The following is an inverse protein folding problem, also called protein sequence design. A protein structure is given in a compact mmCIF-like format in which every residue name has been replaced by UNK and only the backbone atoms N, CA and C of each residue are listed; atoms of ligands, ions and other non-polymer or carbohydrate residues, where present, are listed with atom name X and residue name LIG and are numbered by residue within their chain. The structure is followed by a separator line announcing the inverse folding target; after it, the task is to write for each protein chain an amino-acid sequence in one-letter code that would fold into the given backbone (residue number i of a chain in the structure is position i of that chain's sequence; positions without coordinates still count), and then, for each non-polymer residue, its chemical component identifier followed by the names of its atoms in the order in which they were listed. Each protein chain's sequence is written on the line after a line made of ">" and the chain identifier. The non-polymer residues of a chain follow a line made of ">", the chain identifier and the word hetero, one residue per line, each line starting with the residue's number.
data_IF_271773173261
#
_entry.id   IF_271773173261
#
_cell.length_a   1.000
_cell.length_b   1.000
_cell.length_c   1.000
_cell.angle_alpha   90.00
_cell.angle_beta   90.00
_cell.angle_gamma   90.00
#
_symmetry.space_group_name_H-M   'P 1'
#
loop_
_entity.id
_entity.type
_entity.pdbx_description
1 polymer ?
#
# COMPACT_ATOMS: atom_id res chain seq x y z
N UNK A 1 18.45 -4.21 -7.70
CA UNK A 1 18.47 -3.26 -6.78
C UNK A 1 19.08 -3.77 -5.54
N UNK A 2 20.63 -4.00 -5.82
CA UNK A 2 21.55 -3.43 -4.56
C UNK A 2 22.03 -2.34 -4.41
N UNK A 3 21.60 -1.38 -4.87
CA UNK A 3 21.81 -0.21 -4.26
C UNK A 3 20.63 0.46 -3.60
N UNK A 4 21.09 1.36 -2.13
CA UNK A 4 20.11 1.70 -1.03
C UNK A 4 18.85 2.43 -1.61
N UNK A 5 19.23 2.88 -2.67
CA UNK A 5 18.45 4.23 -3.20
C UNK A 5 17.52 3.16 -3.90
N UNK A 6 17.43 2.44 -4.60
CA UNK A 6 16.59 1.36 -4.98
C UNK A 6 15.45 0.29 -4.23
N UNK A 7 16.18 0.11 -3.18
CA UNK A 7 15.58 -0.74 -2.32
C UNK A 7 14.37 0.13 -1.37
N UNK A 8 14.64 1.01 -1.17
CA UNK A 8 13.15 2.29 -0.35
C UNK A 8 12.43 1.72 -1.72
N UNK A 9 12.27 2.24 -2.86
CA UNK A 9 10.61 2.39 -3.40
C UNK A 9 10.65 1.12 -3.84
N UNK A 10 11.75 0.29 -3.97
CA UNK A 10 11.02 -1.13 -4.39
C UNK A 10 10.50 -1.87 -3.10
N UNK A 11 10.55 -1.17 -1.75
CA UNK A 11 10.12 -1.93 -0.08
C UNK A 11 8.56 -1.13 -0.37
N UNK A 12 8.67 -0.12 -0.65
CA UNK A 12 7.20 0.31 -0.86
C UNK A 12 6.38 -0.81 -1.85
N UNK A 13 6.71 -0.81 -2.53
CA UNK A 13 6.09 -1.38 -3.68
C UNK A 13 5.52 -2.81 -3.23
N UNK A 14 6.37 -3.35 -2.49
CA UNK A 14 5.90 -4.80 -2.59
C UNK A 14 5.22 -4.72 -1.02
N UNK A 15 5.58 -3.87 -0.01
CA UNK A 15 4.65 -3.43 1.43
C UNK A 15 3.53 -3.23 1.06
N UNK A 16 3.01 -2.63 -0.08
CA UNK A 16 1.75 -1.70 -0.61
C UNK A 16 1.12 -2.71 -1.02
N UNK A 17 1.75 -3.51 -2.18
CA UNK A 17 1.08 -4.78 -2.70
C UNK A 17 0.61 -5.75 -1.63
N UNK A 18 1.13 -6.00 -0.75
CA UNK A 18 0.27 -7.37 0.15
C UNK A 18 -0.42 -6.22 1.67
N UNK A 19 -0.42 -4.90 1.68
CA UNK A 19 -1.18 -4.24 2.50
C UNK A 19 -2.51 -4.74 1.80
N UNK A 20 -2.31 -3.58 0.40
CA UNK A 20 -3.50 -3.44 -0.58
C UNK A 20 -4.38 -4.86 -0.58
N UNK A 21 -3.72 -6.09 -1.19
CA UNK A 21 -4.62 -6.99 -1.29
C UNK A 21 -4.76 -7.91 -0.84
N UNK A 22 -4.25 -7.51 1.08
CA UNK A 22 -4.71 -8.09 2.45
C UNK A 22 -6.13 -7.08 2.81
N UNK A 23 -6.30 -6.23 2.30
CA UNK A 23 -7.37 -5.56 2.95
C UNK A 23 -8.53 -5.36 1.88
N UNK A 24 -8.77 -5.55 0.69
CA UNK A 24 -8.76 -5.96 -0.79
C UNK A 24 -9.55 -7.59 -0.27
N UNK A 25 -8.75 -8.30 -0.05
CA UNK A 25 -9.41 -9.54 0.42
C UNK A 25 -10.39 -9.70 1.56
N UNK A 26 -10.11 -9.34 2.30
CA UNK A 26 -10.66 -8.79 3.30
C UNK A 26 -12.34 -8.60 3.69
N UNK A 27 -12.14 -7.42 2.84
CA UNK A 27 -13.86 -6.84 2.10
C UNK A 27 -14.43 -7.75 1.27
N UNK A 28 -13.93 -8.31 0.61
CA UNK A 28 -13.86 -9.82 -0.50
C UNK A 28 -15.39 -10.31 0.35
N UNK A 29 -14.20 -11.21 1.03
CA UNK A 29 -14.50 -11.91 1.96
C UNK A 29 -16.15 -11.68 3.04
N UNK A 30 -15.74 -10.59 3.43
CA UNK A 30 -17.21 -10.18 4.12
C UNK A 30 -18.51 -10.01 3.63
N UNK A 31 -18.38 -9.52 2.06
CA UNK A 31 -19.09 -9.46 0.79
C UNK A 31 -19.73 -10.60 0.23
N UNK A 32 -18.85 -11.93 0.68
CA UNK A 32 -18.96 -13.07 0.14
C UNK A 32 -19.95 -13.63 1.28
N UNK A 33 -19.94 -13.60 2.33
CA UNK A 33 -20.46 -13.90 4.01
C UNK A 33 -22.10 -13.05 3.41
N UNK A 34 -22.38 -12.23 2.48
CA UNK A 34 -23.57 -11.31 2.75
C UNK A 34 -23.38 -10.27 3.16
N UNK A 35 -22.31 -9.66 3.96
CA UNK A 35 -22.35 -8.58 4.59
C UNK A 35 -22.44 -6.90 3.55
N UNK A 36 -22.65 -6.09 4.03
CA UNK A 36 -22.79 -4.87 3.24
C UNK A 36 -22.03 -3.76 3.59
N UNK A 37 -20.83 -4.16 4.00
CA UNK A 37 -19.44 -2.85 4.68
C UNK A 37 -19.52 -1.82 4.41
N UNK A 38 -20.18 -0.68 4.15
CA UNK A 38 -19.82 0.55 2.93
C UNK A 38 -18.95 1.51 3.61
N UNK A 39 -18.44 1.68 4.98
CA UNK A 39 -17.34 2.21 5.76
C UNK A 39 -16.21 1.09 5.37
N UNK A 40 -15.62 0.27 5.18
CA UNK A 40 -14.73 -0.67 4.47
C UNK A 40 -14.63 -0.60 3.52
N UNK A 41 -15.47 -0.85 2.17
CA UNK A 41 -15.69 -0.26 1.09
C UNK A 41 -14.93 1.31 0.48
N UNK A 42 -15.35 2.27 1.60
CA UNK A 42 -14.87 3.48 1.29
C UNK A 42 -13.33 3.79 1.70
N UNK A 43 -13.22 2.71 2.93
CA UNK A 43 -11.21 2.64 3.06
C UNK A 43 -10.58 2.23 2.34
N UNK A 44 -11.02 0.79 1.72
CA UNK A 44 -10.30 0.03 0.82
C UNK A 44 -10.04 1.12 -0.13
N UNK A 45 -11.29 2.04 -1.20
CA UNK A 45 -10.96 2.50 -1.69
C UNK A 45 -10.34 3.23 -2.16
N UNK A 46 -10.28 3.83 -0.84
CA UNK A 46 -9.53 5.54 -0.66
C UNK A 46 -7.58 4.85 -0.84
N UNK A 47 -7.45 3.88 0.11
CA UNK A 47 -6.06 3.70 0.62
C UNK A 47 -5.54 2.74 -0.54
N UNK A 48 -6.31 1.85 -1.06
CA UNK A 48 -5.81 1.06 -2.31
C UNK A 48 -5.07 2.23 -3.58
N UNK A 49 -6.46 2.86 -3.83
CA UNK A 49 -5.99 4.30 -4.82
C UNK A 49 -4.70 4.76 -4.39
N UNK A 50 -4.80 5.14 -3.38
CA UNK A 50 -3.71 6.13 -3.03
C UNK A 50 -2.44 5.52 -2.95
N UNK A 51 -2.48 3.81 -2.40
CA UNK A 51 -0.86 3.08 -2.26
C UNK A 51 -0.57 2.97 -3.48
N UNK A 52 -1.60 2.52 -4.89
CA UNK A 52 -1.30 1.99 -5.74
C UNK A 52 -0.74 3.41 -7.17
N UNK A 53 -1.33 4.51 -6.41
CA UNK A 53 -0.37 5.61 -7.36
C UNK A 53 1.03 5.78 -6.57
N UNK A 54 0.95 5.53 -5.63
CA UNK A 54 2.53 5.92 -5.08
C UNK A 54 3.30 5.07 -5.73
N UNK A 55 3.00 4.12 -5.88
CA UNK A 55 3.49 2.30 -5.92
C UNK A 55 3.95 2.45 -7.68
N UNK A 56 3.37 3.01 -8.47
CA UNK A 56 3.25 3.04 -9.91
C UNK A 56 4.34 4.40 -9.79
N UNK A 57 4.35 5.15 -9.42
CA UNK A 57 5.53 6.67 -9.06
C UNK A 57 6.79 5.71 -9.04
N UNK A 58 6.85 5.46 -7.50
CA UNK A 58 7.91 4.24 -7.26
C UNK A 58 8.72 3.66 -8.24
N UNK A 59 7.74 2.79 -8.92
CA UNK A 59 8.27 2.31 -10.23
C UNK A 59 9.01 2.51 -11.11
N UNK A 60 7.63 3.82 -12.52
CA UNK A 60 8.59 4.72 -12.80
C UNK A 60 9.97 5.36 -12.20
N UNK A 61 10.07 5.94 -11.37
CA UNK A 61 11.81 6.08 -10.40
C UNK A 61 12.21 5.14 -10.73
N UNK A 62 12.47 4.01 -10.58
CA UNK A 62 13.14 2.80 -11.00
C UNK A 62 13.92 2.59 -11.99
N UNK A 63 12.55 2.17 -13.22
CA UNK A 63 12.68 2.47 -14.32
C UNK A 63 13.62 3.61 -15.33
N UNK A 64 13.26 4.16 -14.88
CA UNK A 64 13.76 5.54 -15.49
C UNK A 64 13.09 5.91 -17.23
N UNK A 65 14.14 6.21 -18.05
CA UNK A 65 13.64 6.43 -18.71
C UNK A 65 12.70 5.78 -19.53
N UNK A 66 12.81 3.97 -19.39
CA UNK A 66 11.79 3.15 -19.89
C UNK A 66 10.06 3.43 -19.47
N UNK A 67 10.33 4.01 -18.38
CA UNK A 67 9.09 4.38 -17.36
C UNK A 67 7.98 5.08 -18.15
N UNK A 68 8.73 6.57 -18.63
CA UNK A 68 7.67 7.41 -19.41
C UNK A 68 8.05 7.52 -21.04
N UNK A 69 8.65 6.56 -21.67
CA UNK A 69 8.44 6.29 -23.32
C UNK A 69 7.72 5.24 -23.41
N UNK A 70 6.63 6.25 -23.91
CA UNK A 70 5.14 5.43 -24.62
C UNK A 70 5.26 4.68 -25.92
N UNK A 71 5.96 3.23 -25.97
CA UNK A 71 5.72 2.60 -27.13
C UNK A 71 5.14 1.24 -26.46
N UNK A 72 5.89 -0.12 -27.28
CA UNK A 72 5.07 -1.16 -27.25
C UNK A 72 5.73 -1.95 -26.13
N UNK A 73 6.67 -1.91 -25.83
CA UNK A 73 7.81 -2.71 -24.98
C UNK A 73 7.57 -1.52 -23.29
N UNK A 74 6.54 -0.70 -23.61
CA UNK A 74 6.56 0.21 -22.08
C UNK A 74 5.19 -0.79 -21.20
N UNK A 75 5.87 -0.84 -19.80
CA UNK A 75 4.56 -0.99 -19.30
C UNK A 75 3.92 -0.53 -17.79
N UNK A 76 4.88 0.56 -17.76
CA UNK A 76 4.20 1.45 -17.01
C UNK A 76 3.18 2.94 -16.96
N UNK A 77 3.66 3.36 -18.08
CA UNK A 77 2.83 4.56 -18.27
C UNK A 77 1.54 5.34 -18.82
N UNK A 78 1.08 3.76 -18.98
CA UNK A 78 -0.31 3.54 -19.17
C UNK A 78 -0.98 3.77 -17.49
N UNK A 79 -0.29 2.87 -16.66
CA UNK A 79 -1.24 2.80 -15.43
C UNK A 79 -0.99 4.14 -14.25
N UNK A 80 0.01 4.56 -15.28
CA UNK A 80 0.37 6.09 -14.10
C UNK A 80 -0.55 7.15 -14.92
N UNK A 81 -0.88 7.30 -16.15
CA UNK A 81 -1.67 7.90 -16.63
C UNK A 81 -3.17 7.79 -15.83
N UNK A 82 -3.55 6.75 -15.77
CA UNK A 82 -4.89 5.97 -15.48
C UNK A 82 -5.33 6.44 -13.80
N UNK A 83 -4.01 6.46 -13.00
CA UNK A 83 -3.75 6.45 -11.48
C UNK A 83 -5.00 7.51 -11.13
N UNK A 84 -4.54 8.90 -11.85
CA UNK A 84 -5.92 10.13 -10.91
C UNK A 84 -6.92 9.93 -11.35
N UNK A 85 -7.59 8.84 -12.16
CA UNK A 85 -9.08 8.39 -12.41
C UNK A 85 -9.59 7.96 -11.50
N UNK A 86 -8.86 6.67 -10.81
CA UNK A 86 -9.35 6.00 -9.71
C UNK A 86 -9.39 6.78 -8.09
N UNK A 87 -8.60 7.59 -8.14
CA UNK A 87 -8.86 8.76 -7.00
C UNK A 87 -10.69 9.65 -6.91
N UNK A 88 -10.84 10.05 -8.33
CA UNK A 88 -11.99 11.14 -8.54
C UNK A 88 -12.92 10.07 -8.56
N UNK A 89 -13.01 9.30 -9.37
CA UNK A 89 -13.86 8.39 -9.95
C UNK A 89 -14.56 7.34 -8.46
N UNK A 90 -15.87 6.82 -8.61
CA UNK A 90 -16.52 5.93 -7.61
C UNK A 90 -16.98 6.67 -5.96
N UNK A 91 -16.31 8.11 -6.00
CA UNK A 91 -16.71 8.83 -5.46
C UNK A 91 -15.45 9.34 -4.34
N UNK A 92 -14.92 10.81 -4.45
CA UNK A 92 -13.80 11.36 -4.77
C UNK A 92 -13.48 11.49 -3.56
N UNK A 93 -12.07 11.14 -3.56
CA UNK A 93 -11.15 10.68 -2.15
C UNK A 93 -11.60 11.43 -1.03
N UNK A 94 -11.14 13.06 -1.21
CA UNK A 94 -11.19 13.65 -0.39
C UNK A 94 -12.53 13.54 0.51
N UNK A 95 -13.58 13.47 -0.07
CA UNK A 95 -14.98 13.32 0.39
C UNK A 95 -15.24 12.38 1.23
N UNK A 96 -14.73 11.25 0.52
CA UNK A 96 -14.53 9.92 1.32
C UNK A 96 -14.15 9.89 2.50
N UNK A 97 -12.78 10.22 2.69
CA UNK A 97 -12.08 10.85 3.76
C UNK A 97 -12.77 11.39 4.65
N UNK A 98 -12.76 12.48 3.94
CA UNK A 98 -13.43 14.14 5.33
C UNK A 98 -14.84 13.24 6.16
N UNK A 99 -15.88 12.54 5.24
CA UNK A 99 -17.20 12.75 5.68
C UNK A 99 -17.66 11.28 5.33
N UNK A 100 -17.27 10.45 4.88
CA UNK A 100 -18.15 9.09 4.76
C UNK A 100 -17.15 8.26 5.76
N UNK A 101 -15.89 7.97 6.00
CA UNK A 101 -15.08 6.79 6.47
C UNK A 101 -15.35 6.71 7.93
N UNK A 102 -15.22 8.53 8.65
CA UNK A 102 -15.63 8.64 10.32
C UNK A 102 -17.14 9.11 10.48
N UNK A 103 -17.62 10.10 9.27
CA UNK A 103 -19.17 10.69 9.53
C UNK A 103 -19.93 9.56 9.39
N UNK A 104 -20.23 8.52 8.29
CA UNK A 104 -20.98 7.25 8.77
C UNK A 104 -20.58 6.33 9.73
N UNK A 105 -19.59 6.12 9.42
CA UNK A 105 -18.90 4.85 10.74
C UNK A 105 -18.78 4.89 11.90
N UNK A 106 -18.89 6.62 12.28
CA UNK A 106 -19.25 6.58 13.69
C UNK A 106 -20.39 6.44 14.40
N UNK A 107 -21.57 6.82 13.59
CA UNK A 107 -23.19 6.60 13.83
C UNK A 107 -23.40 5.42 13.83
N UNK A 108 -23.06 4.79 13.01
CA UNK A 108 -23.27 3.06 12.60
C UNK A 108 -22.52 2.00 13.32
N UNK A 109 -21.54 2.42 13.37
CA UNK A 109 -20.50 1.11 14.04
C UNK A 109 -20.54 1.50 16.33
N UNK A 110 -20.74 2.65 16.51
CA UNK A 110 -21.14 2.94 17.58
C UNK A 110 -22.10 2.22 18.42
N UNK A 111 -21.88 1.60 19.71
CA UNK A 111 -22.65 1.08 20.51
C UNK A 111 -23.89 1.74 20.94
N UNK A 112 -24.04 3.28 21.30
CA UNK A 112 -24.81 3.51 21.86
C UNK A 112 -25.46 5.04 21.36
N UNK A 113 -24.71 5.29 19.98
CA UNK A 113 -25.03 6.76 19.20
C UNK A 113 -26.41 6.16 18.63
N UNK A 114 -26.15 5.88 18.02
CA UNK A 114 -27.97 5.35 16.80
C UNK A 114 -28.57 5.27 18.08
N UNK A 115 -29.18 4.59 18.52
CA UNK A 115 -30.12 4.29 20.03
C UNK A 115 -30.66 5.37 20.60
N UNK A 116 -29.31 6.08 21.06
CA UNK A 116 -29.83 7.21 21.61
C UNK A 116 -30.11 8.58 20.61
N UNK A 117 -29.72 9.02 19.72
CA UNK A 117 -30.87 9.46 18.64
C UNK A 117 -31.96 8.93 18.49
N UNK A 118 -32.37 7.45 18.18
CA UNK A 118 -33.33 7.12 18.14
C UNK A 118 -34.43 7.38 18.85
N UNK A 119 -34.58 7.02 20.29
CA UNK A 119 -34.43 7.12 21.86
C UNK A 119 -34.91 9.09 22.07
N UNK A 120 -33.42 10.28 21.22
CA UNK A 120 -34.20 11.57 21.83
C UNK A 120 -35.48 11.71 20.39
N UNK A 121 -35.64 11.12 18.91
CA UNK A 121 -36.28 11.43 18.33
C UNK A 121 -37.26 11.11 18.43
N UNK A 122 -37.98 9.84 19.87
CA UNK A 122 -39.06 10.03 19.80
C UNK A 122 -39.82 9.90 21.10
N UNK A 123 -38.69 10.87 21.34
CA UNK A 123 -38.84 11.54 22.87
C UNK A 123 -38.79 10.49 24.16
N UNK A 124 -38.28 9.76 24.20
CA UNK A 124 -37.76 8.57 25.35
C UNK A 124 -37.33 9.01 26.11
N UNK A 125 -37.41 10.11 27.29
CA UNK A 125 -36.22 10.85 27.99
C UNK A 125 -35.68 9.13 29.27
N UNK A 126 -36.74 8.18 29.40
CA UNK A 126 -36.22 7.49 30.26
C UNK A 126 -35.07 6.52 29.52
N UNK A 127 -35.41 6.10 28.04
CA UNK A 127 -34.44 5.11 27.31
C UNK A 127 -33.19 6.12 27.10
N UNK A 128 -33.43 7.24 26.85
CA UNK A 128 -32.26 8.35 26.43
C UNK A 128 -31.18 8.16 27.75
N UNK A 129 -32.00 8.38 28.73
CA UNK A 129 -30.88 8.53 30.20
C UNK A 129 -30.16 7.47 30.43
N UNK A 130 -31.17 5.88 30.33
CA UNK A 130 -30.53 5.02 30.68
C UNK A 130 -29.28 4.78 29.81
N UNK A 131 -29.80 4.77 28.13
CA UNK A 131 -28.26 4.88 27.15
C UNK A 131 -26.86 5.70 27.36
N UNK A 132 -27.55 7.34 28.17
CA UNK A 132 -26.60 8.37 28.22
C UNK A 132 -25.69 7.83 29.13
N UNK A 133 -26.24 7.15 30.20
CA UNK A 133 -25.60 6.88 31.69
C UNK A 133 -24.31 5.38 31.20
N UNK A 134 -24.96 4.38 30.34
CA UNK A 134 -24.14 3.25 29.72
C UNK A 134 -22.90 4.03 28.75
N UNK A 135 -23.21 5.13 27.76
CA UNK A 135 -22.17 5.50 27.10
C UNK A 135 -21.05 6.18 28.28
N UNK A 136 -21.63 7.31 28.79
CA UNK A 136 -20.63 8.16 30.00
C UNK A 136 -19.86 6.56 30.45
N UNK A 137 -20.10 5.30 30.90
CA UNK A 137 -19.84 4.02 31.42
C UNK A 137 -18.34 3.64 30.48
N UNK A 138 -19.18 3.71 29.25
CA UNK A 138 -18.16 3.23 28.15
C UNK A 138 -16.99 4.29 27.94
N UNK A 139 -17.41 5.41 27.89
CA UNK A 139 -16.18 6.38 27.43
C UNK A 139 -15.19 6.22 28.90
N UNK A 140 -15.45 6.11 30.18
CA UNK A 140 -14.77 6.07 31.13
C UNK A 140 -13.82 4.36 31.30
N UNK A 141 -14.24 3.57 30.87
CA UNK A 141 -13.69 2.24 30.36
C UNK A 141 -12.95 2.59 29.67
N UNK A 142 -12.80 2.76 28.53
CA UNK A 142 -12.24 3.41 27.11
C UNK A 142 -10.67 4.41 28.03
N UNK A 143 -11.39 5.06 28.30
CA UNK A 143 -10.07 6.38 28.97
C UNK A 143 -9.36 5.64 29.94
N UNK A 144 -9.68 4.65 30.67
CA UNK A 144 -9.10 3.71 31.77
C UNK A 144 -7.93 3.12 30.92
N UNK A 145 -8.75 2.27 29.98
CA UNK A 145 -7.83 1.43 28.98
C UNK A 145 -7.08 1.22 28.30
N UNK A 146 -7.10 2.79 27.83
CA UNK A 146 -6.29 3.63 27.05
C UNK A 146 -5.03 4.10 27.47
N UNK A 147 -5.12 4.86 29.04
CA UNK A 147 -4.22 4.97 29.76
C UNK A 147 -3.30 4.05 30.07
N UNK A 148 -3.81 3.05 30.19
CA UNK A 148 -3.13 1.47 31.01
C UNK A 148 -2.51 0.93 30.19
N UNK A 149 -3.18 0.62 28.77
CA UNK A 149 -2.75 0.05 27.25
C UNK A 149 -1.15 1.32 27.06
N UNK A 150 -1.66 2.29 27.35
CA UNK A 150 -0.50 3.29 27.11
C UNK A 150 0.54 3.45 27.93
N UNK A 151 0.50 3.15 29.25
CA UNK A 151 1.73 3.29 30.14
C UNK A 151 2.56 1.92 30.10
N UNK A 152 1.39 0.76 29.83
CA UNK A 152 1.91 -0.68 30.14
C UNK A 152 2.46 -0.72 28.36
N UNK A 153 2.65 -0.27 27.27
CA UNK A 153 2.79 -0.04 25.84
C UNK A 153 1.54 -1.39 25.09
N UNK A 154 0.44 -1.82 25.76
CA UNK A 154 -0.12 -2.67 25.52
C UNK A 154 0.44 -4.06 26.03
N UNK A 155 1.62 -4.19 26.30
CA UNK A 155 1.73 -5.64 27.12
C UNK A 155 1.20 -6.46 28.22
N UNK A 156 -0.08 -5.69 28.53
CA UNK A 156 -0.91 -6.38 29.20
C UNK A 156 -2.15 -6.85 28.58
N UNK A 157 -2.58 -6.41 27.21
CA UNK A 157 -3.44 -6.62 26.03
C UNK A 157 -3.48 -8.63 25.49
N UNK A 158 -4.60 -8.83 25.88
CA UNK A 158 -4.63 -10.44 24.94
C UNK A 158 -4.74 -10.42 23.70
N UNK A 159 -3.94 -11.36 23.34
CA UNK A 159 -3.71 -12.02 22.08
C UNK A 159 -4.43 -13.17 21.40
N UNK A 160 -4.31 -13.19 20.32
CA UNK A 160 -4.73 -14.53 20.06
C UNK A 160 -3.68 -15.30 19.57
N UNK A 161 -2.12 -15.05 19.70
CA UNK A 161 -1.36 -15.87 19.60
C UNK A 161 0.03 -15.38 20.24
N UNK A 162 1.15 -16.03 19.99
CA UNK A 162 1.88 -15.96 20.75
C UNK A 162 3.41 -16.09 19.96
N UNK A 163 3.14 -15.77 19.08
CA UNK A 163 4.23 -15.76 17.69
C UNK A 163 4.91 -14.06 17.39
N UNK A 164 5.42 -14.19 16.75
CA UNK A 164 6.27 -12.45 15.96
C UNK A 164 5.15 -11.64 16.08
N UNK A 165 4.09 -11.78 15.57
CA UNK A 165 2.42 -11.13 15.51
C UNK A 165 2.54 -10.47 17.00
N UNK A 166 2.33 -11.25 17.50
CA UNK A 166 1.53 -10.94 19.35
C UNK A 166 1.97 -9.24 19.55
N UNK A 167 3.03 -9.04 19.23
CA UNK A 167 3.03 -7.64 19.49
C UNK A 167 2.36 -6.41 18.67
N UNK A 168 1.97 -6.77 18.02
CA UNK A 168 1.34 -5.89 16.80
C UNK A 168 0.10 -6.34 17.14
N UNK A 169 -0.94 -7.07 17.89
CA UNK A 169 -2.36 -7.46 18.52
C UNK A 169 -2.38 -6.53 19.68
N UNK A 170 -1.27 -6.68 20.29
CA UNK A 170 -0.97 -5.79 21.52
C UNK A 170 -1.48 -4.19 20.81
N UNK A 171 -0.39 -3.77 20.13
CA UNK A 171 -0.24 -2.08 19.85
C UNK A 171 -1.97 -1.56 19.22
N UNK A 172 -2.42 -2.75 18.41
CA UNK A 172 -3.77 -2.56 17.51
C UNK A 172 -4.59 -2.59 18.87
N UNK A 173 -4.52 -3.27 19.82
CA UNK A 173 -5.37 -2.84 20.72
C UNK A 173 -5.55 -1.63 21.59
N UNK A 174 -4.26 -1.39 21.95
CA UNK A 174 -4.10 0.07 22.03
C UNK A 174 -4.54 1.10 21.92
N UNK A 175 -4.38 1.14 20.45
CA UNK A 175 -4.80 1.98 19.06
C UNK A 175 -6.29 2.27 19.16
N UNK A 176 -7.09 1.40 19.28
CA UNK A 176 -8.69 0.78 19.09
C UNK A 176 -8.73 1.71 20.35
N UNK A 177 -8.62 1.11 21.62
CA UNK A 177 -8.49 2.16 23.16
C UNK A 177 -8.98 3.49 22.64
N UNK A 178 -7.42 3.94 22.23
CA UNK A 178 -7.37 5.27 22.35
C UNK A 178 -8.18 6.16 20.46
N UNK A 179 -8.96 5.09 19.98
CA UNK A 179 -9.75 5.85 18.60
C UNK A 179 -10.90 5.87 19.15
N UNK A 180 -11.19 4.91 19.92
CA UNK A 180 -12.89 4.92 21.08
C UNK A 180 -13.07 6.21 21.73
N UNK A 181 -11.77 6.32 22.62
CA UNK A 181 -11.77 7.52 23.56
C UNK A 181 -11.49 9.02 22.55
N UNK A 182 -10.98 8.85 21.50
CA UNK A 182 -10.99 9.95 20.53
C UNK A 182 -12.49 10.37 20.34
N UNK A 183 -12.89 9.60 19.26
CA UNK A 183 -14.23 9.71 19.14
C UNK A 183 -15.23 10.34 19.99
N UNK A 184 -15.56 9.16 21.22
CA UNK A 184 -16.18 9.52 22.66
C UNK A 184 -16.19 11.03 22.37
N UNK A 185 -14.71 11.49 23.10
CA UNK A 185 -14.41 12.85 23.50
C UNK A 185 -14.59 14.04 22.43
N UNK A 186 -13.92 13.76 20.96
CA UNK A 186 -14.21 14.47 19.91
C UNK A 186 -16.14 14.70 19.78
N UNK A 187 -17.15 13.61 19.74
CA UNK A 187 -18.35 13.75 19.94
C UNK A 187 -19.51 14.29 20.58
N UNK A 188 -18.50 14.51 21.95
CA UNK A 188 -18.96 15.40 23.51
C UNK A 188 -19.17 16.60 23.48
N UNK A 189 -17.24 16.95 22.76
CA UNK A 189 -17.37 18.46 22.62
C UNK A 189 -17.72 19.32 21.68
N UNK A 190 -17.94 18.65 20.22
CA UNK A 190 -18.10 19.22 19.16
C UNK A 190 -19.11 18.83 18.59
N UNK A 191 -19.79 17.95 19.17
CA UNK A 191 -21.37 17.31 18.91
C UNK A 191 -22.02 16.84 17.29
N UNK A 192 -22.89 18.00 16.93
CA UNK A 192 -23.22 17.99 15.43
C UNK A 192 -22.33 19.13 14.96
N UNK A 193 -21.38 19.75 15.46
CA UNK A 193 -20.22 20.33 14.55
C UNK A 193 -19.35 19.11 13.83
N UNK A 194 -19.18 18.10 14.74
CA UNK A 194 -18.06 17.17 14.05
C UNK A 194 -18.27 16.92 12.55
N UNK A 195 -19.37 16.50 12.12
CA UNK A 195 -19.71 16.76 10.87
C UNK A 195 -19.43 17.96 9.56
N UNK A 196 -19.13 19.15 10.48
CA UNK A 196 -19.00 20.26 9.87
C UNK A 196 -17.82 20.68 9.85
N UNK A 197 -16.81 19.91 10.98
CA UNK A 197 -15.32 19.57 10.64
C UNK A 197 -14.60 18.41 10.34
N UNK A 198 -14.78 18.63 9.26
CA UNK A 198 -14.18 17.81 7.82
C UNK A 198 -12.87 17.28 8.10
N UNK A 199 -11.94 18.39 8.47
CA UNK A 199 -10.57 17.70 8.72
C UNK A 199 -10.09 16.87 10.16
N UNK A 200 -11.07 17.06 11.28
CA UNK A 200 -10.78 16.50 12.72
C UNK A 200 -11.40 15.35 12.21
N UNK A 201 -12.54 14.73 11.38
CA UNK A 201 -13.05 13.76 11.17
C UNK A 201 -12.57 13.15 10.06
N UNK A 202 -11.83 13.61 9.00
CA UNK A 202 -10.84 12.81 8.29
C UNK A 202 -9.73 12.21 9.05
N UNK A 203 -9.23 12.79 10.34
CA UNK A 203 -8.33 12.36 10.60
C UNK A 203 -8.44 11.47 12.06
N UNK A 204 -9.76 11.47 12.12
CA UNK A 204 -10.26 10.01 13.03
C UNK A 204 -10.59 9.08 12.20
N UNK A 205 -10.85 9.03 11.26
CA UNK A 205 -10.95 8.07 9.98
C UNK A 205 -9.96 7.55 9.29
N UNK A 206 -8.72 8.28 9.19
CA UNK A 206 -7.26 7.89 9.11
C UNK A 206 -7.20 6.67 10.27
N UNK A 207 -7.04 6.96 11.11
CA UNK A 207 -6.54 5.93 12.60
C UNK A 207 -7.77 4.95 12.26
N UNK A 208 -8.79 5.11 12.02
CA UNK A 208 -9.66 3.87 11.47
C UNK A 208 -9.52 3.00 10.45
N UNK A 209 -8.98 3.87 9.35
CA UNK A 209 -8.25 2.82 8.22
C UNK A 209 -7.07 2.26 8.48
N UNK A 210 -6.30 2.23 9.03
CA UNK A 210 -5.00 2.15 9.08
C UNK A 210 -5.16 1.00 10.74
N UNK A 211 -5.70 1.42 11.20
CA UNK A 211 -6.75 -0.35 12.50
C UNK A 211 -7.10 -1.56 11.42
N UNK A 212 -7.80 -0.71 10.08
CA UNK A 212 -8.30 -2.02 9.59
C UNK A 212 -7.06 -2.68 8.31
N UNK A 213 -6.54 -1.48 8.10
CA UNK A 213 -5.24 -1.84 7.34
C UNK A 213 -4.29 -3.02 7.84
N UNK A 214 -3.96 -2.78 9.31
CA UNK A 214 -2.96 -3.73 9.68
C UNK A 214 -3.77 -5.02 10.55
N UNK A 215 -5.11 -4.79 10.53
CA UNK A 215 -5.97 -6.12 11.02
C UNK A 215 -5.90 -6.91 10.02
N UNK A 216 -6.12 -6.43 7.99
CA UNK A 216 -6.23 -7.25 7.37
C UNK A 216 -4.76 -8.06 6.99
N UNK A 217 -4.07 -7.23 7.34
CA UNK A 217 -2.47 -8.03 6.79
C UNK A 217 -2.15 -8.59 7.95
N UNK A 218 -2.54 -8.60 9.39
CA UNK A 218 -2.69 -9.96 10.26
C UNK A 218 -3.30 -11.35 10.19
N UNK A 219 -4.78 -10.70 9.55
CA UNK A 219 -5.89 -11.65 8.98
C UNK A 219 -4.99 -12.69 7.97
N UNK A 220 -4.72 -11.71 6.98
CA UNK A 220 -4.39 -12.61 5.75
C UNK A 220 -3.50 -13.57 5.84
N UNK A 221 -1.87 -12.75 7.17
CA UNK A 221 -0.93 -13.32 7.29
C UNK A 221 -1.56 -15.40 8.08
N UNK A 222 -2.54 -14.99 8.84
CA UNK A 222 -3.33 -16.17 9.65
C UNK A 222 -3.76 -17.11 8.72
N UNK A 223 -4.76 -16.17 7.73
CA UNK A 223 -5.61 -17.35 6.84
C UNK A 223 -4.24 -18.50 6.05
N UNK A 224 -3.59 -17.39 5.34
CA UNK A 224 -2.39 -18.05 4.03
C UNK A 224 -1.58 -18.83 5.09
N UNK A 225 -1.62 -19.06 6.01
CA UNK A 225 -1.04 -20.34 7.26
C UNK A 225 0.53 -20.21 7.92
N UNK A 226 0.14 -18.48 7.99
CA UNK A 226 1.48 -17.95 9.17
C UNK A 226 2.97 -18.09 8.51
N UNK A 227 2.92 -18.18 7.11
CA UNK A 227 4.21 -18.01 6.12
C UNK A 227 5.45 -17.65 6.53
N UNK A 228 6.40 -17.99 7.29
CA UNK A 228 7.43 -16.97 7.71
C UNK A 228 8.09 -16.21 6.99
N UNK A 229 8.07 -16.70 5.49
CA UNK A 229 8.41 -15.98 4.61
C UNK A 229 7.78 -14.93 4.40
N UNK A 230 7.19 -14.82 4.51
CA UNK A 230 5.74 -13.18 3.99
C UNK A 230 6.17 -12.24 5.51
N UNK A 231 6.90 -12.61 6.67
CA UNK A 231 7.04 -11.95 8.22
C UNK A 231 7.25 -10.49 7.42
N UNK A 232 8.60 -10.22 6.73
CA UNK A 232 9.17 -9.37 6.85
C UNK A 232 7.65 -8.32 5.47
N UNK A 233 6.78 -8.81 5.00
CA UNK A 233 5.96 -7.79 4.58
C UNK A 233 5.11 -7.49 5.60
N UNK A 234 4.83 -8.56 6.45
CA UNK A 234 3.96 -8.36 7.59
C UNK A 234 4.05 -7.10 8.73
N UNK A 235 5.54 -7.46 8.72
CA UNK A 235 6.19 -6.06 9.48
C UNK A 235 6.16 -4.98 8.98
N UNK A 236 6.30 -5.01 7.50
CA UNK A 236 6.85 -3.72 6.63
C UNK A 236 4.92 -2.92 7.10
N UNK A 237 3.95 -3.38 6.43
CA UNK A 237 2.60 -3.23 6.51
C UNK A 237 1.96 -2.79 7.75
N UNK A 238 2.30 -3.69 8.92
CA UNK A 238 1.74 -3.56 10.14
C UNK A 238 2.32 -1.97 11.05
N UNK A 239 4.14 -2.17 10.78
CA UNK A 239 4.58 -0.82 11.20
C UNK A 239 4.02 0.41 10.31
N UNK A 240 4.32 0.39 9.27
CA UNK A 240 3.75 1.95 8.07
C UNK A 240 2.29 1.72 8.59
N UNK A 241 1.23 0.95 8.89
CA UNK A 241 0.21 1.52 9.62
C UNK A 241 -0.21 2.28 10.74
N UNK A 242 0.99 1.21 12.04
CA UNK A 242 0.55 2.08 12.93
C UNK A 242 1.52 3.03 13.27
N UNK A 243 2.48 3.52 12.66
CA UNK A 243 3.47 4.70 12.31
C UNK A 243 2.08 5.52 11.66
N UNK A 244 1.66 5.89 11.03
CA UNK A 244 0.48 6.41 10.23
C UNK A 244 -0.74 6.98 11.17
N UNK A 245 -1.09 5.74 11.96
CA UNK A 245 -2.12 5.69 12.74
C UNK A 245 -1.96 7.14 14.28
N UNK A 246 -0.55 6.34 14.39
CA UNK A 246 0.37 7.41 15.45
C UNK A 246 0.02 8.57 14.92
N UNK A 247 0.78 9.36 13.79
CA UNK A 247 0.56 10.87 13.12
C UNK A 247 -0.21 11.23 13.17
N UNK A 248 -1.62 10.61 12.89
CA UNK A 248 -3.38 10.75 12.50
C UNK A 248 -3.57 11.42 13.70
N UNK A 249 -3.19 10.72 14.94
CA UNK A 249 -3.80 10.54 16.16
C UNK A 249 -3.04 11.93 17.02
N UNK A 250 -1.77 12.64 16.72
CA UNK A 250 -0.82 13.36 16.79
C UNK A 250 -1.33 15.08 16.44
N UNK A 251 -1.50 14.42 14.89
CA UNK A 251 -2.40 15.61 14.07
C UNK A 251 -3.58 15.92 14.46
N UNK A 252 -4.42 15.39 15.16
CA UNK A 252 -5.79 14.97 15.77
C UNK A 252 -5.90 16.52 16.94
N UNK A 253 -4.58 15.80 17.92
CA UNK A 253 -4.52 16.24 19.20
C UNK A 253 -4.13 17.62 18.96
N UNK A 254 -3.00 18.25 18.24
CA UNK A 254 -2.27 19.76 17.65
C UNK A 254 -3.20 20.89 16.76
N UNK A 255 -4.42 19.60 16.79
CA UNK A 255 -5.53 20.72 16.04
C UNK A 255 -6.70 20.96 16.55
N UNK A 256 -6.97 19.98 17.59
CA UNK A 256 -8.47 19.93 18.76
C UNK A 256 -8.93 21.20 18.70
N UNK A 257 -9.97 21.61 19.13
CA UNK A 257 -10.44 22.95 19.18
C UNK A 257 -10.43 23.27 20.62
N UNK A 258 -10.48 22.68 21.38
CA UNK A 258 -10.31 22.75 23.02
C UNK A 258 -8.96 22.45 23.16
N UNK A 259 -7.94 23.39 23.44
CA UNK A 259 -6.99 22.62 24.11
C UNK A 259 -6.51 22.37 25.68
N UNK A 260 -7.32 22.53 25.91
CA UNK A 260 -7.45 21.65 27.73
C UNK A 260 -7.65 20.28 26.94
N UNK A 261 -9.14 20.22 26.58
CA UNK A 261 -9.28 18.30 26.16
C UNK A 261 -7.81 18.02 25.67
N UNK A 262 -7.08 18.89 24.52
CA UNK A 262 -6.61 18.13 23.59
C UNK A 262 -4.78 17.79 24.54
N UNK A 263 -4.56 18.80 25.73
CA UNK A 263 -3.97 18.23 26.72
C UNK A 263 -3.91 17.31 27.52
N UNK A 264 -5.15 17.04 28.03
CA UNK A 264 -5.33 15.82 28.72
C UNK A 264 -5.74 14.72 27.63
N UNK A 265 -5.56 14.88 26.84
CA UNK A 265 -6.09 13.33 25.74
C UNK A 265 -4.91 13.21 25.89
N UNK A 266 -3.92 14.18 25.68
CA UNK A 266 -2.49 13.46 24.85
C UNK A 266 -1.90 13.03 26.03
N UNK A 267 -1.79 13.70 27.32
CA UNK A 267 -1.61 12.54 28.72
C UNK A 267 -1.90 11.24 28.74
N UNK A 268 -3.09 11.58 28.29
CA UNK A 268 -4.06 9.64 28.22
C UNK A 268 -3.33 9.07 27.38
N UNK A 269 -2.86 9.48 26.35
CA UNK A 269 -3.05 8.36 24.87
C UNK A 269 -1.25 8.25 24.89
N UNK A 270 -0.45 9.57 25.15
CA UNK A 270 0.60 9.49 25.10
C UNK A 270 1.28 9.55 26.51
N UNK A 271 1.10 8.60 27.43
CA UNK A 271 1.84 9.24 28.69
C UNK A 271 3.19 8.64 29.15
N UNK A 272 3.74 8.40 28.28
CA UNK A 272 5.44 8.48 27.74
C UNK A 272 5.63 8.58 26.26
N UNK A 273 4.95 9.13 25.61
CA UNK A 273 5.40 10.28 24.29
C UNK A 273 4.86 9.39 23.28
N UNK A 274 4.99 9.22 22.10
CA UNK A 274 4.99 8.40 20.52
C UNK A 274 6.35 7.12 20.55
N UNK A 275 5.59 5.94 20.15
CA UNK A 275 6.21 4.76 20.19
C UNK A 275 6.40 4.09 19.19
N UNK A 276 5.72 4.28 17.58
CA UNK A 276 6.04 3.88 16.61
C UNK A 276 6.65 4.73 15.53
N UNK A 277 7.35 3.24 14.99
CA UNK A 277 8.60 4.17 14.15
C UNK A 277 7.98 3.33 12.62
N UNK A 278 8.71 4.30 11.83
CA UNK A 278 8.19 3.74 10.73
C UNK A 278 8.86 2.62 9.98
N UNK A 279 8.75 1.57 9.20
CA UNK A 279 9.53 0.91 9.06
C UNK A 279 11.41 0.88 8.61
N UNK A 280 11.84 0.66 9.04
CA UNK A 280 13.16 0.42 9.13
C UNK A 280 14.39 0.09 8.01
N UNK A 281 15.10 0.70 7.33
CA UNK A 281 15.97 0.55 6.40
C UNK A 281 16.45 -0.84 6.27
N UNK A 282 16.96 -1.49 7.68
CA UNK A 282 16.80 -3.32 7.58
C UNK A 282 15.86 -3.58 7.01
N UNK A 283 14.62 -3.36 7.38
CA UNK A 283 12.98 -4.36 6.91
C UNK A 283 12.97 -4.00 5.51
N UNK A 284 13.25 -2.71 5.47
CA UNK A 284 13.31 -2.25 3.81
C UNK A 284 14.17 -2.88 2.73
N UNK A 285 15.42 -3.19 3.34
CA UNK A 285 16.50 -3.94 2.35
C UNK A 285 15.99 -5.34 2.38
N UNK A 286 15.36 -6.26 3.62
CA UNK A 286 14.28 -7.19 3.85
C UNK A 286 13.31 -7.83 2.57
N UNK A 287 12.48 -7.07 2.38
CA UNK A 287 11.26 -6.90 1.82
C UNK A 287 11.76 -6.67 0.04
N UNK A 288 12.69 -5.32 -0.16
CA UNK A 288 13.20 -5.08 -1.66
C UNK A 288 13.84 -6.59 -2.03
N UNK A 289 14.90 -7.01 -1.03
CA UNK A 289 15.00 -8.42 -1.71
C UNK A 289 14.64 -9.58 -2.13
N UNK A 290 13.08 -9.63 -1.44
CA UNK A 290 12.09 -10.60 -2.07
C UNK A 290 11.75 -10.64 -2.75
N UNK A 291 11.72 -9.33 -3.79
CA UNK A 291 11.32 -9.18 -4.56
C UNK A 291 12.54 -9.40 -5.98
N UNK A 292 13.64 -9.69 -5.52
CA UNK A 292 14.65 -9.45 -6.12
C UNK A 292 15.10 -10.89 -6.93
N UNK A 293 14.68 -12.08 -6.31
CA UNK A 293 14.54 -13.26 -6.81
C UNK A 293 13.35 -14.04 -6.88
N UNK A 294 13.13 -15.35 -7.70
CA UNK A 294 11.99 -16.15 -7.50
C UNK A 294 11.92 -17.02 -6.62
N UNK A 295 10.66 -16.56 -5.48
CA UNK A 295 10.74 -17.35 -4.78
C UNK A 295 9.14 -17.43 -4.44
N UNK A 296 8.68 -18.53 -3.41
CA UNK A 296 7.22 -18.31 -3.29
C UNK A 296 6.28 -16.97 -2.17
N UNK A 297 7.45 -16.06 -1.55
CA UNK A 297 6.41 -15.17 -1.45
C UNK A 297 5.94 -14.12 -2.49
N UNK A 298 7.08 -13.97 -3.69
CA UNK A 298 7.56 -13.34 -5.02
C UNK A 298 5.57 -13.44 -5.54
N UNK A 299 5.76 -15.05 -5.77
CA UNK A 299 4.51 -15.84 -6.63
C UNK A 299 3.26 -15.30 -5.85
N UNK A 300 3.37 -15.54 -4.61
CA UNK A 300 1.89 -14.99 -3.79
C UNK A 300 1.63 -13.79 -3.81
N UNK A 301 2.61 -12.81 -3.66
CA UNK A 301 2.29 -11.31 -3.73
C UNK A 301 1.63 -11.08 -5.59
N UNK A 302 2.45 -11.94 -6.62
CA UNK A 302 1.84 -11.67 -7.88
C UNK A 302 0.80 -12.57 -8.49
N UNK A 303 0.02 -13.42 -7.61
CA UNK A 303 -0.71 -14.10 -7.66
C UNK A 303 -2.17 -13.56 -8.86
N UNK A 304 -2.48 -14.38 -9.01
CA UNK A 304 -3.78 -13.75 -10.39
C UNK A 304 -2.97 -12.90 -11.98
N UNK A 305 -1.99 -13.04 -11.33
CA UNK A 305 -1.46 -12.16 -12.76
C UNK A 305 -0.77 -12.76 -14.23
N UNK A 306 -0.47 -12.17 -15.22
CA UNK A 306 -0.35 -12.85 -16.47
C UNK A 306 1.04 -12.57 -16.27
N UNK A 307 2.04 -13.64 -16.40
CA UNK A 307 3.61 -13.25 -16.11
C UNK A 307 4.34 -13.80 -17.67
N UNK A 308 3.30 -14.99 -18.68
CA UNK A 308 3.75 -15.33 -19.61
C UNK A 308 4.43 -14.42 -20.74
N UNK A 309 6.36 -14.95 -20.67
CA UNK A 309 6.78 -14.07 -21.71
C UNK A 309 6.03 -13.93 -23.18
N UNK A 310 5.39 -13.21 -23.72
CA UNK A 310 5.00 -13.17 -24.96
C UNK A 310 5.14 -11.54 -25.16
N UNK A 311 5.83 -11.43 -27.27
CA UNK A 311 6.07 -10.47 -27.56
C UNK A 311 5.09 -9.13 -27.20
N UNK A 312 3.57 -9.54 -26.76
CA UNK A 312 2.52 -8.19 -26.53
C UNK A 312 2.55 -8.20 -24.62
N UNK A 313 3.40 -9.38 -24.00
CA UNK A 313 3.25 -9.12 -22.46
C UNK A 313 4.59 -8.31 -22.09
N UNK A 314 4.58 -6.90 -22.34
CA UNK A 314 6.23 -6.37 -21.98
C UNK A 314 6.65 -6.94 -20.31
N UNK A 315 5.17 -6.85 -19.60
CA UNK A 315 5.69 -7.94 -18.00
C UNK A 315 6.37 -8.99 -18.09
N UNK A 316 5.39 -10.03 -18.42
CA UNK A 316 6.06 -11.59 -19.04
C UNK A 316 7.63 -11.64 -19.44
N UNK A 317 7.87 -10.61 -20.30
CA UNK A 317 9.43 -10.40 -20.62
C UNK A 317 10.14 -10.08 -19.49
N UNK A 318 9.64 -9.11 -18.89
CA UNK A 318 11.00 -8.30 -17.45
C UNK A 318 10.64 -9.65 -16.58
N UNK A 319 9.67 -10.41 -16.51
CA UNK A 319 9.96 -12.08 -15.84
C UNK A 319 11.00 -12.88 -16.16
N UNK A 320 10.76 -13.24 -17.65
CA UNK A 320 11.74 -13.27 -17.92
C UNK A 320 13.26 -12.82 -18.22
N UNK A 321 13.38 -11.94 -18.18
CA UNK A 321 14.62 -10.90 -17.75
C UNK A 321 15.36 -11.13 -16.66
N UNK A 322 14.25 -11.50 -15.74
CA UNK A 322 15.07 -11.57 -13.92
C UNK A 322 15.37 -12.86 -13.95
N UNK A 323 15.22 -14.16 -14.79
CA UNK A 323 15.50 -15.28 -14.60
C UNK A 323 17.33 -15.55 -15.05
N UNK A 324 16.49 -14.73 -16.52
CA UNK A 324 17.66 -14.79 -17.27
C UNK A 324 19.23 -14.46 -16.70
N UNK A 325 19.20 -13.28 -16.18
CA UNK A 325 20.14 -12.38 -15.25
C UNK A 325 20.10 -12.95 -13.86
N UNK A 326 20.08 -13.89 -13.43
CA UNK A 326 20.46 -14.62 -11.89
C UNK A 326 20.87 -15.91 -12.52
N UNK A 327 20.60 -16.36 -14.03
CA UNK A 327 21.53 -17.39 -13.74
C UNK A 327 22.63 -17.50 -14.61
N UNK A 328 22.88 -16.06 -15.51
CA UNK A 328 24.48 -15.30 -15.88
C UNK A 328 25.43 -15.46 -14.23
N UNK A 329 24.42 -14.37 -13.41
CA UNK A 329 24.86 -14.18 -12.33
C UNK A 329 26.51 -15.13 -11.53
N UNK A 330 26.38 -16.38 -11.61
CA UNK A 330 27.49 -17.24 -10.76
C UNK A 330 28.62 -17.35 -11.71
N UNK A 331 28.25 -17.60 -13.52
CA UNK A 331 28.84 -17.30 -14.39
C UNK A 331 30.13 -16.52 -14.65
N UNK A 332 29.20 -15.18 -14.42
CA UNK A 332 29.84 -13.73 -14.19
C UNK A 332 31.24 -13.79 -13.04
N UNK A 333 30.48 -13.82 -12.47
CA UNK A 333 31.54 -14.05 -11.01
C UNK A 333 32.32 -14.87 -11.13
N UNK A 334 32.19 -16.30 -11.70
CA UNK A 334 33.81 -17.18 -12.02
C UNK A 334 34.45 -16.40 -12.84
N UNK A 335 34.38 -15.79 -13.61
CA UNK A 335 35.05 -15.27 -14.95
C UNK A 335 35.61 -14.12 -14.27
N UNK A 336 34.84 -13.45 -13.43
CA UNK A 336 35.74 -12.12 -13.14
C UNK A 336 36.80 -12.49 -11.75
N UNK A 337 36.60 -13.99 -11.10
CA UNK A 337 37.40 -14.47 -10.12
C UNK A 337 38.91 -15.07 -10.89
N UNK A 338 38.52 -15.65 -11.58
CA UNK A 338 39.75 -16.42 -12.56
C UNK A 338 40.59 -14.99 -13.65
N UNK A 339 40.18 -14.02 -13.71
CA UNK A 339 40.45 -13.12 -14.42
C UNK A 339 41.04 -12.01 -13.36
N UNK A 340 40.84 -12.11 -12.31
CA UNK A 340 41.27 -11.15 -11.11
C UNK A 340 40.73 -9.82 -11.08
N UNK A 341 39.62 -9.82 -11.90
CA UNK A 341 39.30 -8.14 -12.22
C UNK A 341 37.41 -8.29 -12.08
N UNK A 342 36.90 -6.97 -11.56
CA UNK A 342 35.85 -6.50 -11.35
C UNK A 342 35.30 -5.76 -12.65
N UNK A 343 34.69 -7.32 -13.36
CA UNK A 343 34.21 -6.77 -14.86
C UNK A 343 32.73 -6.04 -14.76
N UNK A 344 32.43 -5.17 -15.28
CA UNK A 344 30.64 -4.45 -15.04
C UNK A 344 30.06 -5.78 -15.67
N UNK A 345 29.05 -5.91 -15.41
CA UNK A 345 27.92 -6.91 -15.50
C UNK A 345 26.82 -6.40 -16.86
N UNK A 346 27.68 -5.73 -17.48
CA UNK A 346 27.19 -5.21 -19.15
C UNK A 346 27.79 -5.82 -20.60
N UNK A 347 27.26 -5.92 -21.55
CA UNK A 347 27.90 -6.52 -22.69
C UNK A 347 28.69 -8.24 -22.81
N UNK A 348 27.42 -8.67 -22.11
CA UNK A 348 27.74 -10.17 -21.39
C UNK A 348 28.32 -11.13 -22.55
N UNK A 349 27.27 -10.75 -23.73
CA UNK A 349 27.96 -10.77 -25.37
C UNK A 349 29.22 -11.19 -25.50
N UNK A 350 30.03 -9.68 -25.51
CA UNK A 350 31.11 -9.80 -25.82
C UNK A 350 32.11 -10.45 -24.93
N UNK A 351 31.58 -10.33 -23.63
CA UNK A 351 32.30 -11.47 -21.55
C UNK A 351 32.19 -13.06 -22.83
N UNK A 352 31.20 -13.35 -23.08
CA UNK A 352 30.28 -14.64 -23.31
C UNK A 352 32.09 -14.73 -24.13
N UNK A 353 32.04 -14.29 -25.43
CA UNK A 353 32.91 -14.83 -26.39
C UNK A 353 34.57 -14.48 -26.35
N UNK A 354 34.82 -13.49 -25.78
CA UNK A 354 36.04 -13.30 -24.83
C UNK A 354 36.74 -14.59 -23.78
N UNK A 355 35.53 -14.88 -22.82
CA UNK A 355 35.52 -16.22 -22.01
C UNK A 355 35.96 -17.78 -22.72
N UNK A 356 35.16 -18.06 -23.80
CA UNK A 356 34.65 -18.51 -24.96
C UNK A 356 36.33 -19.42 -25.33
N UNK A 357 36.65 -18.23 -26.12
CA UNK A 357 38.33 -18.02 -26.21
C UNK A 357 39.23 -18.30 -25.94
N UNK A 358 38.96 -17.92 -24.43
CA UNK A 358 40.31 -18.28 -23.12
C UNK A 358 39.43 -19.52 -22.66
N UNK A 359 38.67 -20.53 -23.50
CA UNK A 359 38.50 -21.92 -22.46
C UNK A 359 38.10 -21.43 -20.84
N UNK A 360 37.32 -20.42 -20.66
CA UNK A 360 37.13 -20.22 -19.52
C UNK A 360 35.85 -20.81 -19.02
N UNK A 361 34.87 -20.67 -20.35
CA UNK A 361 33.40 -21.67 -19.80
C UNK A 361 33.48 -22.46 -21.35
N UNK A 362 31.99 -23.16 -21.48
CA UNK A 362 31.80 -23.72 -22.37
C UNK A 362 30.82 -22.90 -23.46
N UNK A 363 29.93 -23.84 -24.71
CA UNK A 363 29.30 -22.97 -25.39
C UNK A 363 27.97 -22.95 -24.61
N UNK A 364 27.26 -23.78 -23.81
CA UNK A 364 26.35 -23.49 -23.26
C UNK A 364 25.81 -22.16 -22.08
N UNK A 365 27.10 -22.35 -21.53
CA UNK A 365 27.57 -21.26 -20.35
C UNK A 365 27.63 -19.58 -21.09
N UNK A 366 28.14 -19.60 -22.30
CA UNK A 366 28.41 -18.66 -23.00
C UNK A 366 27.07 -18.48 -23.89
N UNK A 367 26.49 -19.51 -24.40
CA UNK A 367 24.79 -18.91 -24.92
C UNK A 367 23.64 -18.70 -23.62
N UNK A 368 24.08 -18.58 -22.18
CA UNK A 368 23.29 -17.90 -21.42
C UNK A 368 23.61 -17.08 -21.11
N UNK A 369 25.14 -16.61 -20.97
CA UNK A 369 25.14 -14.74 -20.72
C UNK A 369 24.81 -13.75 -22.17
N UNK A 370 25.04 -14.40 -23.56
CA UNK A 370 24.37 -13.97 -24.22
C UNK A 370 22.82 -13.79 -23.92
N UNK A 371 22.03 -14.91 -23.80
CA UNK A 371 20.51 -15.04 -23.82
C UNK A 371 20.43 -13.94 -22.89
N UNK A 372 20.88 -13.46 -21.30
CA UNK A 372 20.65 -12.51 -20.21
C UNK A 372 21.33 -11.59 -20.95
N UNK A 373 22.12 -11.05 -21.73
CA UNK A 373 22.15 -9.55 -22.56
C UNK A 373 21.26 -9.15 -23.18
N UNK A 374 20.50 -10.08 -24.28
CA UNK A 374 19.46 -9.67 -25.21
C UNK A 374 17.99 -9.32 -24.06
N UNK A 375 17.87 -10.01 -22.93
CA UNK A 375 16.72 -9.91 -22.28
C UNK A 375 17.46 -8.69 -21.43
N UNK A 376 18.10 -8.34 -21.06
CA UNK A 376 18.87 -7.12 -20.05
C UNK A 376 18.38 -6.13 -21.13
N UNK A 377 19.36 -6.04 -22.09
CA UNK A 377 18.78 -4.80 -23.47
C UNK A 377 17.01 -4.80 -23.74
N UNK A 378 16.19 -5.26 -24.15
CA UNK A 378 15.30 -5.54 -24.29
C UNK A 378 14.84 -4.79 -22.82
N UNK A 379 14.82 -5.00 -21.73
CA UNK A 379 13.95 -4.52 -20.56
C UNK A 379 14.59 -3.18 -20.32
N UNK A 380 15.81 -2.76 -20.29
CA UNK A 380 16.26 -1.49 -20.30
C UNK A 380 15.75 -0.53 -21.40
N UNK A 381 16.30 -0.76 -22.90
CA UNK A 381 15.76 -0.09 -23.84
C UNK A 381 14.71 0.89 -23.69
N UNK A 382 14.58 2.08 -24.07
CA UNK A 382 13.80 2.33 -24.54
C UNK A 382 12.60 2.52 -25.92
N UNK A 383 11.78 2.21 -26.66
CA UNK A 383 11.40 2.14 -27.38
C UNK A 383 12.11 3.42 -28.54
N UNK A 384 12.42 3.57 -29.61
CA UNK A 384 13.05 4.56 -30.76
C UNK A 384 12.09 4.34 -31.66
N UNK A 385 11.47 6.01 -31.84
CA UNK A 385 10.80 6.40 -32.95
C UNK A 385 11.40 6.66 -34.05
N UNK A 386 11.38 6.59 -35.16
CA UNK A 386 11.56 7.69 -36.37
C UNK A 386 11.19 8.02 -36.61
N UNK A 387 11.27 9.93 -37.50
CA UNK A 387 10.39 10.96 -36.96
C UNK A 387 9.41 11.09 -38.01
N UNK A 388 9.72 10.41 -39.20
CA UNK A 388 7.96 9.56 -40.01
C UNK A 388 6.57 8.97 -39.59
N UNK A 389 7.43 8.23 -37.93
CA UNK A 389 6.44 7.38 -37.48
C UNK A 389 5.71 8.29 -36.63
N UNK A 390 6.34 9.35 -36.20
CA UNK A 390 5.23 10.21 -35.82
C UNK A 390 5.27 12.02 -36.38
N UNK A 391 5.28 11.42 -38.04
CA UNK A 391 4.96 12.87 -38.38
C UNK A 391 3.29 12.46 -38.28
N UNK A 392 2.58 13.53 -38.23
CA UNK A 392 0.93 13.68 -38.24
C UNK A 392 0.74 13.77 -39.51
N UNK A 393 0.00 12.42 -39.87
CA UNK A 393 -0.79 11.72 -41.47
C UNK A 393 -1.77 13.05 -42.01
N UNK A 394 -1.59 14.06 -43.27
CA UNK A 394 -2.46 15.25 -43.50
C UNK A 394 -3.93 14.53 -43.18
N UNK A 395 -4.73 14.80 -42.59
CA UNK A 395 -6.13 14.92 -42.98
C UNK A 395 -6.38 15.06 -44.66
N UNK A 396 -6.50 14.18 -44.94
CA UNK A 396 -7.28 14.14 -46.27
C UNK A 396 -8.85 15.13 -46.04
N UNK A 397 -8.83 16.47 -45.83
CA UNK A 397 -9.80 17.05 -46.29
C UNK A 397 -10.76 16.79 -47.26
N UNK A 398 -12.38 16.32 -47.64
CA UNK A 398 -13.30 15.72 -48.00
C UNK A 398 -12.84 16.77 -49.51
N UNK A 399 -12.62 16.53 -50.31
CA UNK A 399 -13.25 17.10 -51.91
C UNK A 399 -14.43 17.42 -52.05
N UNK A 400 -14.43 19.14 -51.68
CA UNK A 400 -15.77 19.51 -51.79
C UNK A 400 -16.17 19.22 -53.33
N UNK A 401 -16.99 18.35 -52.84
CA UNK A 401 -17.83 17.73 -54.64
C UNK A 401 -18.81 18.85 -54.74
N UNK A 402 -18.24 19.54 -56.18
CA UNK A 402 -19.19 20.45 -56.65
C UNK A 402 -20.68 20.23 -56.86
N UNK A 403 -21.53 20.73 -55.99
CA UNK A 403 -22.81 20.47 -56.31
C UNK A 403 -23.15 20.90 -57.48
N UNK A 404 -23.26 19.92 -58.98
CA UNK A 404 -23.99 20.51 -60.21
C UNK A 404 -25.03 21.02 -60.11
N UNK A 405 -25.32 22.26 -60.48
CA UNK A 405 -26.40 22.54 -60.14
C UNK A 405 -27.03 22.44 -61.31
N UNK A 406 -28.50 21.77 -60.91
CA UNK A 406 -29.29 21.39 -62.14
C UNK A 406 -29.99 22.80 -62.62
N UNK A 407 -29.93 22.54 -63.78
CA UNK A 407 -30.69 23.36 -64.71
C UNK A 407 -32.25 24.44 -64.51
#
# INVERSE_FOLDING_TARGET
>A
GKMEGIEEPLARIAGNAYVMDAAASLITYGIMLGEKPAVLSAIVKYHCTHRGQQSIIDAMDITGGKGIMLGQSNFLARAYQGAPIAITVEGANILTRSMMIFGQGAIRCHPYVLEEMEAAKNNDVNAFDKLLFKHIGHVGSNKVRSFWLGLTRGLTSSTPTGDATKRYYQHLNRLSANLALLSDVSMAVLGGSLKRRERISARLGDILSQLYLASAVLKRYDDEGRNEADLPLVHWGVQDALYQAEQAMDDLLQNFPNRVVAGLLNVVIFPTGRHYLAPSDKLDHKVAKILQVPNATRSRIGRGQYLTPSEHNPVGLLEEALVDVIAADPIHQRICKELGKNLPFTRLDELAHNALVKGLIDKDEAAILVKAEESRLRSINVDDFDPEELATKPVKLPEKVRKVEAA
#
